data_IF_234181620585
#
_entry.id   IF_234181620585
#
_cell.length_a   1.000
_cell.length_b   1.000
_cell.length_c   1.000
_cell.angle_alpha   90.00
_cell.angle_beta   90.00
_cell.angle_gamma   90.00
#
_symmetry.space_group_name_H-M   'P 1'
#
loop_
_entity.id
_entity.type
_entity.pdbx_description
1 polymer ?
#
# COMPACT_ATOMS: atom_id res chain seq x y z
N UNK A 1 11.78 10.14 7.76
CA UNK A 1 11.31 9.14 6.83
C UNK A 1 10.22 9.52 5.77
N UNK A 2 9.98 10.71 6.02
CA UNK A 2 9.60 11.46 4.80
C UNK A 2 10.09 11.83 3.52
N UNK A 3 11.26 12.26 4.02
CA UNK A 3 12.48 12.75 2.74
C UNK A 3 12.88 11.32 2.02
N UNK A 4 13.08 10.47 2.72
CA UNK A 4 13.12 9.24 1.94
C UNK A 4 12.74 8.88 0.52
N UNK A 5 10.66 8.71 1.27
CA UNK A 5 10.12 7.90 0.30
C UNK A 5 10.13 7.94 -1.04
N UNK A 6 10.11 9.51 -1.15
CA UNK A 6 10.11 9.41 -3.08
C UNK A 6 11.40 8.99 -3.67
N UNK A 7 12.60 8.38 -2.63
CA UNK A 7 14.02 7.30 -3.09
C UNK A 7 13.23 6.21 -3.34
N UNK A 8 12.28 5.45 -2.45
CA UNK A 8 12.24 4.38 -2.62
C UNK A 8 11.55 3.82 -3.43
N UNK A 9 11.82 2.08 -3.77
CA UNK A 9 11.15 1.44 -4.78
C UNK A 9 9.81 0.47 -4.41
N UNK A 10 10.09 0.49 -2.92
CA UNK A 10 8.78 -0.34 -2.25
C UNK A 10 8.96 -0.05 -0.97
N UNK A 11 7.57 0.13 -0.17
CA UNK A 11 7.43 0.10 1.35
C UNK A 11 7.08 -1.36 1.82
N UNK A 12 7.63 -2.00 2.66
CA UNK A 12 7.12 -2.88 3.59
C UNK A 12 6.08 -2.56 4.78
N UNK A 13 5.16 -2.63 5.27
CA UNK A 13 4.80 -2.55 6.41
C UNK A 13 3.76 -3.46 6.96
N UNK A 14 3.24 -2.85 8.03
CA UNK A 14 2.25 -4.09 8.54
C UNK A 14 0.44 -3.23 8.00
N UNK A 15 0.35 -1.81 7.29
CA UNK A 15 -0.74 -1.37 7.54
C UNK A 15 -1.04 -0.12 7.62
N UNK A 16 -0.63 0.29 8.79
CA UNK A 16 -1.18 1.63 9.28
C UNK A 16 -1.22 2.58 8.39
N UNK A 17 -2.33 3.06 8.73
CA UNK A 17 -3.03 4.37 8.11
C UNK A 17 -2.01 5.52 7.60
N UNK A 18 -1.29 5.96 8.23
CA UNK A 18 -0.48 7.42 8.37
C UNK A 18 0.95 6.59 7.21
N UNK A 19 1.46 5.02 7.42
CA UNK A 19 2.33 4.46 6.40
C UNK A 19 1.80 4.67 5.20
N UNK A 20 1.02 4.13 5.14
CA UNK A 20 -0.24 3.58 3.85
C UNK A 20 -0.29 4.88 2.88
N UNK A 21 -1.04 5.58 3.38
CA UNK A 21 -1.07 7.24 2.76
C UNK A 21 -0.16 7.93 2.88
N UNK A 22 1.04 8.05 3.22
CA UNK A 22 2.51 8.92 2.80
C UNK A 22 3.08 7.77 1.97
N UNK A 23 3.06 6.34 1.53
CA UNK A 23 3.62 5.57 0.47
C UNK A 23 3.32 5.99 -0.32
N UNK A 24 1.60 6.09 -0.81
CA UNK A 24 1.10 6.85 -2.04
C UNK A 24 0.98 7.79 -2.04
N UNK A 25 1.18 8.79 -1.46
CA UNK A 25 0.90 10.08 -1.80
C UNK A 25 2.30 10.58 -2.27
N UNK A 26 3.62 9.84 -2.17
CA UNK A 26 4.96 9.96 -2.49
C UNK A 26 4.88 9.19 -4.15
N UNK A 27 3.65 8.26 -4.16
CA UNK A 27 3.96 6.96 -5.30
C UNK A 27 4.86 5.99 -5.01
N UNK A 28 4.97 5.69 -3.97
CA UNK A 28 5.84 4.21 -3.53
C UNK A 28 4.77 3.01 -3.66
N UNK A 29 4.98 2.01 -4.33
CA UNK A 29 3.91 0.96 -4.19
C UNK A 29 4.11 -0.01 -2.37
N UNK A 30 3.61 -0.81 -2.15
CA UNK A 30 3.63 -1.74 -0.58
C UNK A 30 3.28 -2.88 -0.70
N UNK A 31 4.12 -3.88 -0.12
CA UNK A 31 4.08 -4.88 0.54
C UNK A 31 3.41 -4.53 2.05
N UNK A 32 2.06 -4.94 2.24
CA UNK A 32 1.69 -5.13 3.11
C UNK A 32 1.31 -6.56 4.23
N UNK A 33 1.78 -6.59 5.39
CA UNK A 33 1.81 -7.50 5.83
C UNK A 33 0.99 -7.62 6.95
N UNK A 34 -0.65 -7.46 7.09
CA UNK A 34 -0.90 -6.56 8.48
C UNK A 34 -1.56 -7.67 9.43
N UNK A 35 -1.29 -7.62 10.91
CA UNK A 35 -1.12 -8.49 12.37
C UNK A 35 -2.75 -8.11 12.91
N UNK A 36 -3.16 -6.47 12.95
CA UNK A 36 -3.96 -6.31 14.09
C UNK A 36 -4.89 -4.86 13.41
N UNK A 37 -5.80 -4.72 14.32
CA UNK A 37 -6.73 -3.40 13.87
C UNK A 37 -6.81 -3.43 12.73
N UNK A 38 -6.89 -2.23 12.26
CA UNK A 38 -7.45 -1.66 10.94
C UNK A 38 -6.85 -2.20 9.58
N UNK A 39 -5.14 -2.43 10.37
CA UNK A 39 -4.33 -2.99 9.23
C UNK A 39 -4.85 -4.09 8.09
N UNK A 40 -5.58 -4.47 8.48
CA UNK A 40 -6.22 -5.70 7.39
C UNK A 40 -7.39 -4.45 6.08
N UNK A 41 -7.50 -3.77 6.35
CA UNK A 41 -9.12 -3.39 5.94
C UNK A 41 -7.83 -2.75 5.01
N UNK A 42 -6.90 -1.63 5.63
CA UNK A 42 -5.68 -0.91 4.68
C UNK A 42 -4.82 -1.59 3.64
N UNK A 43 -4.92 -2.95 3.91
CA UNK A 43 -4.40 -4.15 3.33
C UNK A 43 -5.24 -4.21 1.94
N UNK A 44 -6.20 -4.62 2.03
CA UNK A 44 -7.66 -5.13 0.99
C UNK A 44 -7.71 -3.50 0.11
N UNK A 45 -7.34 -2.21 0.87
CA UNK A 45 -7.49 -1.14 0.01
C UNK A 45 -6.47 -0.88 -1.14
N UNK A 46 -5.24 -1.35 -0.64
CA UNK A 46 -4.06 -0.93 -1.34
C UNK A 46 -4.39 -1.82 -2.39
N UNK A 47 -4.23 -3.15 -2.08
CA UNK A 47 -4.17 -4.22 -3.21
C UNK A 47 -5.70 -3.46 -4.40
N UNK A 48 -6.88 -3.01 -3.57
CA UNK A 48 -7.74 -2.75 -4.77
C UNK A 48 -7.38 -1.65 -5.51
N UNK A 49 -6.58 -0.69 -4.79
CA UNK A 49 -5.60 0.36 -5.81
C UNK A 49 -4.78 -0.17 -6.56
N UNK A 50 -3.89 -1.13 -6.99
CA UNK A 50 -2.84 -2.13 -7.54
C UNK A 50 -1.86 -1.36 -7.04
N UNK A 51 -1.71 -0.68 -5.80
CA UNK A 51 -0.69 -0.18 -5.85
C UNK A 51 0.20 -1.07 -4.82
N UNK A 52 0.17 -2.63 -4.97
CA UNK A 52 0.79 -3.55 -3.37
C UNK A 52 -0.23 -3.99 -3.66
N UNK A 53 0.69 -5.46 -2.70
CA UNK A 53 0.08 -6.60 -2.52
C UNK A 53 0.46 -7.12 -1.08
N UNK A 54 -0.78 -7.91 -0.74
CA UNK A 54 -0.95 -8.65 0.85
C UNK A 54 -0.15 -9.77 0.94
N UNK A 55 0.19 -10.02 2.40
CA UNK A 55 0.78 -11.26 2.69
C UNK A 55 0.34 -11.40 4.12
N UNK A 56 0.60 -12.57 4.26
CA UNK A 56 -0.23 -13.22 5.49
C UNK A 56 1.05 -13.37 6.82
N UNK A 57 1.26 -12.21 7.39
CA UNK A 57 2.68 -12.26 8.01
C UNK A 57 2.74 -13.75 8.66
N UNK A 58 1.82 -14.23 9.65
CA UNK A 58 1.62 -15.34 10.23
C UNK A 58 1.69 -17.12 9.59
N UNK A 59 1.48 -16.36 8.17
CA UNK A 59 1.38 -17.97 7.78
C UNK A 59 2.27 -18.09 6.34
N UNK A 60 3.16 -16.68 5.81
CA UNK A 60 3.95 -16.74 4.77
C UNK A 60 5.45 -17.22 5.67
N UNK A 61 6.04 -17.82 4.78
CA UNK A 61 7.35 -18.04 4.70
C UNK A 61 8.38 -17.02 4.46
N UNK A 62 9.72 -16.70 4.43
CA UNK A 62 10.38 -15.56 4.68
C UNK A 62 10.75 -15.50 2.68
N UNK A 63 10.65 -16.73 2.20
CA UNK A 63 11.14 -16.78 1.11
C UNK A 63 9.41 -16.72 -0.07
N UNK A 64 8.20 -16.52 1.07
CA UNK A 64 6.91 -15.90 0.23
C UNK A 64 6.90 -14.59 0.32
N UNK A 65 7.16 -14.11 1.67
CA UNK A 65 7.26 -12.85 1.76
C UNK A 65 8.22 -11.40 0.78
N UNK A 66 9.99 -12.48 0.85
CA UNK A 66 10.64 -11.88 -0.36
C UNK A 66 10.00 -11.81 -1.92
N UNK A 67 9.26 -13.15 -2.31
CA UNK A 67 8.77 -13.00 -3.30
C UNK A 67 7.60 -11.89 -3.66
N UNK A 68 6.96 -11.92 -2.81
CA UNK A 68 5.90 -10.84 -2.55
C UNK A 68 6.47 -9.19 -2.78
N UNK A 69 7.96 -9.11 -2.36
CA UNK A 69 8.82 -7.91 -2.27
C UNK A 69 9.00 -7.95 -3.94
N UNK A 70 9.78 -9.03 -4.46
CA UNK A 70 10.11 -8.76 -5.77
C UNK A 70 9.30 -8.85 -7.24
N UNK A 71 7.75 -9.29 -6.52
CA UNK A 71 6.93 -8.62 -7.23
C UNK A 71 6.20 -7.91 -7.49
N UNK A 72 6.62 -6.81 -6.37
CA UNK A 72 6.23 -5.60 -6.40
C UNK A 72 7.23 -4.46 -6.99
N UNK A 73 8.52 -4.82 -7.15
CA UNK A 73 9.72 -4.26 -7.37
C UNK A 73 9.72 -4.37 -8.77
N UNK A 74 9.60 -5.74 -9.68
CA UNK A 74 9.37 -6.21 -10.94
C UNK A 74 8.67 -5.92 -11.93
N UNK A 75 7.25 -6.22 -11.12
CA UNK A 75 5.64 -5.38 -11.58
C UNK A 75 5.94 -3.89 -11.82
N UNK A 76 5.57 -3.77 -13.12
CA UNK A 76 5.58 -2.34 -13.16
C UNK A 76 4.18 -1.85 -13.20
N UNK A 77 3.26 -2.55 -13.23
CA UNK A 77 1.68 -2.35 -13.07
C UNK A 77 1.75 -1.45 -11.55
N UNK A 78 2.05 -2.18 -10.17
CA UNK A 78 2.19 -1.60 -8.93
C UNK A 78 3.00 -0.05 -8.75
N UNK A 79 3.88 -0.20 -9.24
CA UNK A 79 4.56 1.16 -9.56
C UNK A 79 3.75 2.13 -10.24
N UNK A 80 3.07 2.25 -11.71
CA UNK A 80 2.16 2.58 -12.33
C UNK A 80 0.93 3.54 -11.66
N UNK A 81 0.45 1.93 -10.77
CA UNK A 81 -0.75 2.79 -9.95
C UNK A 81 -0.35 3.58 -9.14
N UNK A 82 0.76 3.35 -8.43
CA UNK A 82 0.67 4.16 -6.84
C UNK A 82 1.60 5.57 -7.86
N UNK A 83 2.05 5.44 -8.93
CA UNK A 83 2.13 6.97 -9.50
C UNK A 83 0.87 7.73 -9.93
N UNK A 84 0.44 7.23 -10.56
CA UNK A 84 -1.46 7.67 -11.05
C UNK A 84 -1.87 8.24 -9.37
N UNK A 85 -1.90 7.39 -8.46
CA UNK A 85 -2.37 7.53 -7.16
C UNK A 85 -1.83 9.25 -6.42
N UNK A 86 -0.15 9.14 -6.84
CA UNK A 86 0.47 9.86 -6.13
C UNK A 86 0.05 11.35 -7.04
N UNK A 87 0.15 11.66 -8.39
CA UNK A 87 -0.62 12.82 -9.10
C UNK A 87 -2.11 12.79 -8.75
N UNK A 88 -2.86 12.16 -8.46
CA UNK A 88 -4.43 12.23 -8.09
C UNK A 88 -4.23 12.80 -6.77
N UNK A 89 -3.45 12.35 -6.02
CA UNK A 89 -3.57 13.19 -4.53
C UNK A 89 -2.44 14.39 -4.31
N UNK A 90 -1.45 14.46 -5.19
CA UNK A 90 -1.38 16.14 -5.21
C UNK A 90 -2.35 17.05 -5.97
N UNK A 91 -2.89 16.50 -6.77
CA UNK A 91 -3.67 17.65 -7.52
C UNK A 91 -5.23 17.83 -6.03
N UNK A 92 -5.14 16.60 -5.23
CA UNK A 92 -6.69 16.76 -4.41
C UNK A 92 -6.38 17.25 -3.13
N UNK A 93 -4.91 17.64 -2.67
CA UNK A 93 -4.17 17.80 -1.29
C UNK A 93 -3.23 16.95 -0.65
N UNK A 94 -2.71 15.50 -1.13
CA UNK A 94 -1.82 15.22 -0.69
C UNK A 94 -2.33 13.83 -0.06
N UNK A 95 -1.82 13.69 1.29
CA UNK A 95 -2.02 12.64 1.95
C UNK A 95 -3.77 12.39 2.73
N UNK A 96 -3.88 13.57 3.04
CA UNK A 96 -5.48 13.81 3.47
C UNK A 96 -6.16 13.04 2.18
N UNK A 97 -6.32 13.33 1.27
CA UNK A 97 -6.50 12.87 -0.17
C UNK A 97 -6.67 11.46 -0.32
N UNK A 98 -5.52 11.23 -0.02
CA UNK A 98 -5.30 9.55 -0.10
C UNK A 98 -6.16 8.74 0.83
N UNK A 99 -5.96 9.33 2.59
CA UNK A 99 -6.96 8.93 3.15
C UNK A 99 -8.94 8.82 3.15
N UNK A 100 -8.45 9.33 2.31
CA UNK A 100 -10.14 9.96 1.82
C UNK A 100 -10.86 8.78 0.55
N UNK A 101 -10.03 8.90 -0.29
CA UNK A 101 -9.80 7.97 -1.21
C UNK A 101 -10.03 6.28 -0.17
N UNK A 102 -9.15 6.09 0.10
CA UNK A 102 -8.95 4.33 0.74
C UNK A 102 -10.02 4.17 1.76
N UNK A 103 -10.34 5.42 2.26
CA UNK A 103 -11.80 5.47 3.15
C UNK A 103 -12.90 5.01 2.42
N UNK A 104 -13.17 5.35 1.06
CA UNK A 104 -14.10 5.45 0.02
C UNK A 104 -14.13 3.83 -0.80
N UNK A 105 -12.65 3.64 -0.81
CA UNK A 105 -12.61 2.39 -1.47
C UNK A 105 -12.99 1.12 -0.06
N UNK A 106 -13.22 1.13 1.17
CA UNK A 106 -13.71 0.33 2.37
C UNK A 106 -15.35 -0.57 1.93
N UNK A 107 -16.24 0.90 1.19
CA UNK A 107 -17.17 0.64 1.04
C UNK A 107 -17.54 -0.94 0.23
N UNK A 108 -17.87 -2.06 0.84
CA UNK A 108 -18.32 -3.30 0.24
C UNK A 108 -17.04 -4.23 0.00
N UNK A 109 -15.73 -3.60 0.64
CA UNK A 109 -14.57 -4.46 0.82
C UNK A 109 -14.56 -5.60 2.09
N UNK A 110 -14.97 -6.98 1.88
CA UNK A 110 -14.75 -7.61 3.09
C UNK A 110 -13.36 -8.23 3.45
N UNK A 111 -13.18 -8.44 4.66
CA UNK A 111 -12.24 -8.60 5.33
C UNK A 111 -11.34 -9.80 5.65
N UNK A 112 -11.04 -10.50 5.32
CA UNK A 112 -10.53 -12.10 6.17
C UNK A 112 -9.02 -11.44 6.88
N UNK A 113 -9.47 -12.40 8.17
CA UNK A 113 -7.97 -12.27 8.41
C UNK A 113 -7.36 -13.09 8.96
#
# INVERSE_FOLDING_TARGET
MLDLLPRLDAVVSHGGLNTVCEALAHGVPLVIAPIKGDQPINAERVVATGAGRRVRFLRERPDQIRAAIVGVLDDPAHRKAATGLREEFDAAGGATAAAEHLERLAAGITVEY
#
